data_IF_966299898726
#
_entry.id   IF_966299898726
#
_cell.length_a   1.000
_cell.length_b   1.000
_cell.length_c   1.000
_cell.angle_alpha   90.00
_cell.angle_beta   90.00
_cell.angle_gamma   90.00
#
_symmetry.space_group_name_H-M   'P 1'
#
loop_
_entity.id
_entity.type
_entity.pdbx_description
1 polymer ?
#
# COMPACT_ATOMS: atom_id res chain seq x y z
N UNK A 1 -21.75 18.17 12.83
CA UNK A 1 -21.64 17.85 14.13
C UNK A 1 -20.00 16.79 15.07
N UNK A 2 -19.62 17.08 15.98
CA UNK A 2 -18.70 16.63 16.38
C UNK A 2 -19.17 15.76 17.17
N UNK A 3 -18.05 14.65 17.10
CA UNK A 3 -17.84 13.23 17.57
C UNK A 3 -17.22 13.12 19.17
N UNK A 4 -18.21 12.35 19.59
CA UNK A 4 -17.73 12.29 20.91
C UNK A 4 -16.62 11.73 21.63
N UNK A 5 -15.42 12.56 22.36
CA UNK A 5 -13.99 11.69 22.89
C UNK A 5 -14.61 10.00 22.82
N UNK A 6 -15.32 9.69 23.56
CA UNK A 6 -15.64 8.24 24.33
C UNK A 6 -16.24 7.34 22.48
N UNK A 7 -16.58 8.44 21.86
CA UNK A 7 -16.92 7.71 20.46
C UNK A 7 -15.48 7.15 20.04
N UNK A 8 -14.78 8.35 19.74
CA UNK A 8 -13.37 8.15 19.32
C UNK A 8 -12.27 7.23 20.12
N UNK A 9 -12.71 7.11 21.28
CA UNK A 9 -11.73 6.73 21.92
C UNK A 9 -12.64 4.24 21.56
N UNK A 10 -13.72 4.55 21.75
CA UNK A 10 -14.18 3.02 20.91
C UNK A 10 -13.54 2.99 19.92
N UNK A 11 -13.65 3.92 18.92
CA UNK A 11 -13.17 3.11 17.46
C UNK A 11 -11.96 3.23 17.58
N UNK A 12 -10.61 3.70 18.19
CA UNK A 12 -9.58 3.65 18.23
C UNK A 12 -9.35 2.41 19.34
N UNK A 13 -10.10 1.77 20.05
CA UNK A 13 -10.03 0.79 20.78
C UNK A 13 -9.99 -0.52 19.59
N UNK A 14 -11.18 -0.78 18.65
CA UNK A 14 -11.09 -1.45 17.64
C UNK A 14 -10.43 -1.56 16.75
N UNK A 15 -9.63 -0.30 16.29
CA UNK A 15 -8.50 -0.26 15.64
C UNK A 15 -7.40 -1.27 16.02
N UNK A 16 -7.04 -1.41 17.18
CA UNK A 16 -6.37 -1.88 18.15
C UNK A 16 -6.22 -3.19 18.07
N UNK A 17 -7.72 -3.67 18.56
CA UNK A 17 -8.02 -5.08 18.53
C UNK A 17 -7.38 -5.81 16.68
N UNK A 18 -7.92 -5.33 15.73
CA UNK A 18 -7.28 -5.18 14.67
C UNK A 18 -5.94 -5.91 14.14
N UNK A 19 -5.36 -5.17 15.13
CA UNK A 19 -3.78 -5.32 14.73
C UNK A 19 -3.12 -5.57 15.85
N UNK A 20 -3.67 -6.40 17.08
CA UNK A 20 -3.33 -7.07 17.93
C UNK A 20 -1.84 -8.28 17.59
N UNK A 21 -2.50 -9.12 16.95
CA UNK A 21 -0.86 -9.96 16.55
C UNK A 21 0.15 -9.55 15.70
N UNK A 22 -0.13 -8.64 14.59
CA UNK A 22 0.70 -8.28 14.04
C UNK A 22 1.27 -7.27 13.32
N UNK A 23 0.78 -6.14 13.74
CA UNK A 23 1.15 -4.62 13.73
C UNK A 23 0.95 -4.39 12.41
N UNK A 24 0.43 -5.26 11.68
CA UNK A 24 -0.06 -4.80 10.20
C UNK A 24 -1.80 -5.10 9.48
N UNK A 25 -2.04 -3.62 8.98
CA UNK A 25 -3.53 -3.25 8.79
C UNK A 25 -3.24 -3.64 6.79
N UNK A 26 -4.60 -4.81 6.95
CA UNK A 26 -4.13 -5.16 5.63
C UNK A 26 -5.19 -3.93 4.76
N UNK A 27 -5.54 -4.53 3.65
CA UNK A 27 -6.94 -4.17 2.76
C UNK A 27 -8.08 -4.16 3.33
N UNK A 28 -8.44 -5.45 3.00
CA UNK A 28 -9.83 -5.95 4.04
C UNK A 28 -10.02 -6.05 5.02
N UNK A 29 -9.02 -5.33 6.40
CA UNK A 29 -9.15 -5.00 7.75
C UNK A 29 -9.02 -3.57 7.59
N UNK A 30 -8.58 -2.92 6.97
CA UNK A 30 -8.65 -1.39 6.50
C UNK A 30 -10.24 -1.42 6.23
N UNK A 31 -11.40 -1.64 5.62
CA UNK A 31 -12.40 -1.57 4.73
C UNK A 31 -13.35 -1.80 6.09
N UNK A 32 -13.01 -2.95 6.89
CA UNK A 32 -13.57 -3.37 8.13
C UNK A 32 -13.86 -2.47 9.29
N UNK A 33 -12.27 -1.67 9.48
CA UNK A 33 -12.55 -0.72 10.34
C UNK A 33 -13.11 0.64 9.67
N UNK A 34 -13.01 1.03 8.48
CA UNK A 34 -13.63 1.99 8.64
C UNK A 34 -15.10 2.02 7.85
N UNK A 35 -15.60 0.70 7.82
CA UNK A 35 -17.06 0.16 7.13
C UNK A 35 -17.87 0.45 9.44
N UNK A 36 -16.74 0.12 10.28
CA UNK A 36 -16.91 0.68 12.08
C UNK A 36 -16.76 2.22 11.96
N UNK A 37 -15.96 2.69 11.68
CA UNK A 37 -15.94 4.22 11.61
C UNK A 37 -17.36 4.80 11.29
N UNK A 38 -17.89 4.45 10.36
CA UNK A 38 -19.32 4.77 9.65
C UNK A 38 -19.75 4.76 11.05
N UNK A 39 -20.21 3.28 10.95
CA UNK A 39 -21.15 2.98 12.01
C UNK A 39 -21.24 4.08 13.18
N UNK A 40 -20.05 4.20 13.50
CA UNK A 40 -20.01 5.27 14.72
C UNK A 40 -20.07 6.63 14.48
N UNK A 41 -20.46 7.06 13.08
CA UNK A 41 -20.50 8.79 13.10
C UNK A 41 -19.36 9.02 12.15
N UNK A 42 -18.27 8.40 11.95
CA UNK A 42 -17.29 9.15 11.06
C UNK A 42 -17.74 8.71 9.54
N UNK A 43 -16.47 10.06 9.03
CA UNK A 43 -16.83 9.69 7.03
C UNK A 43 -15.58 9.07 7.06
N UNK A 44 -15.35 8.18 6.20
CA UNK A 44 -14.55 7.33 5.48
C UNK A 44 -12.71 8.62 5.83
N UNK A 45 -12.74 9.61 5.89
CA UNK A 45 -11.51 10.63 5.60
C UNK A 45 -11.17 10.77 6.85
N UNK A 46 -12.02 10.93 7.48
CA UNK A 46 -11.68 10.93 8.88
C UNK A 46 -11.39 9.80 9.61
N UNK A 47 -12.00 8.74 9.90
CA UNK A 47 -11.72 7.40 9.62
C UNK A 47 -10.39 6.75 9.85
N UNK A 48 -10.19 7.51 8.31
CA UNK A 48 -8.81 6.76 7.60
C UNK A 48 -7.45 7.81 8.62
N UNK A 49 -8.11 8.97 8.89
CA UNK A 49 -7.15 9.92 8.96
C UNK A 49 -6.98 9.49 11.13
N UNK A 50 -7.64 9.17 11.34
CA UNK A 50 -7.59 8.56 13.17
C UNK A 50 -6.58 7.29 13.11
N UNK A 51 -6.99 6.06 11.86
CA UNK A 51 -6.10 5.06 11.67
C UNK A 51 -4.88 5.22 11.15
N UNK A 52 -4.34 6.45 10.92
CA UNK A 52 -3.20 6.79 10.47
C UNK A 52 -2.34 6.97 11.72
N UNK A 53 -3.15 7.49 12.06
CA UNK A 53 -2.86 8.66 13.48
C UNK A 53 -2.40 7.84 14.22
N UNK A 54 -3.21 6.97 14.89
CA UNK A 54 -2.71 5.69 15.63
C UNK A 54 -1.55 4.90 15.15
N UNK A 55 -1.62 4.30 13.79
CA UNK A 55 -0.14 3.42 13.17
C UNK A 55 0.76 4.26 13.25
N UNK A 56 0.81 5.68 13.38
CA UNK A 56 1.96 6.59 13.38
C UNK A 56 2.84 6.47 15.56
N UNK A 57 1.64 6.14 15.74
CA UNK A 57 1.54 6.52 17.54
C UNK A 57 2.26 4.72 18.42
N UNK A 58 1.73 4.06 17.77
CA UNK A 58 1.41 2.46 18.05
C UNK A 58 2.63 1.61 16.95
N UNK A 59 2.98 2.10 16.07
CA UNK A 59 4.25 1.58 14.90
C UNK A 59 3.36 0.74 14.31
N UNK A 60 2.51 0.41 13.97
CA UNK A 60 1.99 -0.38 12.96
C UNK A 60 1.86 0.15 11.32
N UNK A 61 1.76 -1.03 10.70
CA UNK A 61 1.92 -0.51 9.12
C UNK A 61 0.19 -0.47 8.19
N UNK A 62 0.25 0.57 7.59
CA UNK A 62 -1.21 0.05 6.68
C UNK A 62 -0.83 -0.14 5.00
N UNK A 63 -1.23 -1.02 4.87
CA UNK A 63 -1.05 -1.70 3.43
C UNK A 63 -1.39 -0.60 2.53
N UNK A 64 -2.35 0.23 2.40
CA UNK A 64 -2.75 1.35 1.23
C UNK A 64 -1.30 2.77 1.49
N UNK A 65 -0.81 2.91 2.52
CA UNK A 65 0.39 3.23 2.65
C UNK A 65 1.80 2.78 2.42
N UNK A 66 1.84 1.89 2.56
CA UNK A 66 2.91 0.83 1.54
C UNK A 66 2.99 0.97 0.22
N UNK A 67 1.46 0.31 -0.16
CA UNK A 67 1.32 0.42 -2.07
C UNK A 67 1.37 1.87 -2.65
N UNK A 68 1.42 2.99 -1.64
CA UNK A 68 1.22 4.33 -2.38
C UNK A 68 2.83 4.55 -2.18
N UNK A 69 3.60 4.22 -1.54
CA UNK A 69 4.52 4.37 -1.00
C UNK A 69 5.93 4.02 -2.39
N UNK A 70 5.41 2.48 -2.92
CA UNK A 70 5.44 1.89 -4.13
C UNK A 70 5.64 2.67 -5.37
N UNK A 71 4.28 2.86 -5.55
CA UNK A 71 3.91 3.98 -6.54
C UNK A 71 4.97 4.89 -6.82
N UNK A 72 5.12 5.97 -5.63
CA UNK A 72 5.85 7.03 -5.61
C UNK A 72 7.25 6.64 -5.86
N UNK A 73 8.24 5.45 -5.58
CA UNK A 73 8.54 4.96 -6.13
C UNK A 73 9.37 4.67 -7.65
N UNK A 74 8.18 3.94 -8.24
CA UNK A 74 7.98 3.97 -9.27
C UNK A 74 7.85 5.00 -10.30
N UNK A 75 6.89 6.24 -9.73
CA UNK A 75 6.60 7.53 -10.49
C UNK A 75 8.25 8.21 -10.44
N UNK A 76 9.32 7.83 -9.21
CA UNK A 76 10.88 8.62 -9.53
C UNK A 76 11.41 8.23 -10.61
N UNK A 77 11.11 7.05 -10.38
CA UNK A 77 12.02 6.27 -12.01
C UNK A 77 11.77 6.67 -13.24
N UNK A 78 10.46 6.73 -13.40
CA UNK A 78 9.90 7.04 -14.50
C UNK A 78 9.73 8.31 -15.28
N UNK A 79 10.52 9.28 -14.15
CA UNK A 79 10.14 10.66 -14.07
C UNK A 79 10.30 11.16 -15.86
N UNK A 80 12.03 10.41 -16.39
CA UNK A 80 12.52 11.38 -17.32
C UNK A 80 11.81 10.90 -18.30
N UNK A 81 11.68 9.70 -19.16
CA UNK A 81 10.93 8.92 -19.99
C UNK A 81 9.87 7.82 -19.85
N UNK A 82 9.18 8.40 -18.81
CA UNK A 82 7.63 7.21 -18.37
C UNK A 82 8.65 5.42 -18.95
N UNK A 83 9.88 5.36 -18.05
CA UNK A 83 9.98 4.02 -18.49
C UNK A 83 10.89 3.97 -17.37
N UNK A 84 11.13 2.41 -17.32
CA UNK A 84 11.19 1.60 -15.28
C UNK A 84 12.32 0.12 -16.17
N UNK A 85 13.29 -0.06 -15.71
CA UNK A 85 14.74 -0.93 -15.77
C UNK A 85 14.12 -1.69 -15.17
N UNK A 86 14.59 -3.22 -15.00
CA UNK A 86 14.65 -4.35 -14.25
C UNK A 86 15.13 -4.31 -12.62
N UNK A 87 16.16 -3.10 -13.06
CA UNK A 87 16.56 -3.28 -11.75
C UNK A 87 16.21 -1.74 -10.82
N UNK A 88 15.38 -0.63 -11.72
CA UNK A 88 14.51 0.15 -10.89
C UNK A 88 13.27 -0.47 -9.90
N UNK A 89 12.99 -1.69 -11.32
CA UNK A 89 11.70 -2.41 -10.89
C UNK A 89 12.20 -3.55 -9.45
N UNK A 90 13.33 -4.16 -9.48
CA UNK A 90 13.45 -5.18 -8.94
C UNK A 90 13.89 -4.09 -7.71
N UNK A 91 14.29 -2.98 -7.54
CA UNK A 91 14.44 -1.63 -5.93
C UNK A 91 13.17 -1.88 -5.50
N UNK A 92 12.20 -1.35 -6.43
CA UNK A 92 10.60 -1.20 -6.27
C UNK A 92 10.20 -2.00 -5.65
N UNK A 93 10.21 -3.30 -5.72
CA UNK A 93 10.14 -4.74 -5.61
C UNK A 93 10.44 -5.06 -3.68
N UNK A 94 11.61 -4.83 -3.61
CA UNK A 94 12.29 -4.49 -2.39
C UNK A 94 11.45 -3.38 -1.43
N UNK A 95 11.37 -2.04 -2.08
CA UNK A 95 11.00 -1.30 -0.87
C UNK A 95 9.57 -1.67 -0.86
N UNK A 96 9.02 -2.29 -1.47
CA UNK A 96 7.28 -2.58 -1.26
C UNK A 96 7.41 -4.28 -0.43
N UNK A 97 8.10 -4.35 -0.38
CA UNK A 97 8.65 -6.05 0.54
C UNK A 97 8.94 -5.51 1.72
N UNK A 98 9.70 -4.46 1.79
CA UNK A 98 9.88 -4.00 2.82
C UNK A 98 9.00 -3.25 4.09
N UNK A 99 7.97 -2.64 3.21
CA UNK A 99 7.18 -1.86 3.51
C UNK A 99 5.68 -2.21 4.43
N UNK A 100 5.76 -3.29 3.19
CA UNK A 100 4.97 -4.26 3.56
C UNK A 100 5.33 -5.80 5.07
N UNK A 101 6.53 -5.69 5.46
CA UNK A 101 6.55 -6.24 6.78
C UNK A 101 6.97 -7.76 6.16
N UNK A 102 7.17 -8.21 4.71
CA UNK A 102 7.09 -9.88 4.44
C UNK A 102 5.55 -10.11 4.40
N UNK A 103 4.37 -8.94 3.93
CA UNK A 103 3.30 -10.18 4.66
C UNK A 103 2.40 -10.33 3.09
N UNK A 104 3.32 -9.78 1.86
CA UNK A 104 2.56 -10.33 0.86
C UNK A 104 3.85 -11.11 0.39
N UNK A 105 3.84 -12.22 -0.96
CA UNK A 105 4.36 -12.76 -1.45
C UNK A 105 5.12 -11.94 -2.68
N UNK A 106 6.20 -12.37 -2.72
CA UNK A 106 7.31 -11.56 -4.19
C UNK A 106 6.59 -11.45 -5.09
N UNK A 107 5.91 -12.80 -5.74
CA UNK A 107 5.23 -12.88 -6.95
C UNK A 107 4.05 -11.86 -7.14
N UNK A 108 2.89 -11.19 -5.99
CA UNK A 108 2.14 -10.76 -5.90
C UNK A 108 2.17 -9.14 -5.73
N UNK A 109 3.62 -8.97 -5.16
CA UNK A 109 4.00 -7.84 -5.06
C UNK A 109 4.34 -7.17 -6.60
N UNK A 110 4.81 -7.99 -7.33
CA UNK A 110 5.30 -7.63 -8.35
C UNK A 110 4.11 -7.57 -9.67
N UNK A 111 3.01 -8.73 -9.19
CA UNK A 111 1.60 -7.95 -10.06
C UNK A 111 1.39 -7.22 -9.86
N UNK A 112 1.38 -6.53 -8.60
CA UNK A 112 0.54 -4.92 -8.03
C UNK A 112 1.41 -3.97 -8.86
N UNK A 113 2.89 -3.78 -8.58
CA UNK A 113 3.85 -2.70 -9.17
C UNK A 113 3.59 -2.82 -10.71
N UNK A 114 3.28 -4.10 -11.63
CA UNK A 114 2.80 -3.94 -12.87
C UNK A 114 1.50 -3.28 -13.04
N UNK A 115 0.78 -3.23 -12.50
CA UNK A 115 -0.67 -2.80 -12.53
C UNK A 115 -0.68 -1.29 -12.37
N UNK A 116 0.68 -1.11 -11.25
CA UNK A 116 0.61 0.33 -11.40
C UNK A 116 1.11 1.07 -12.17
N UNK A 117 2.19 0.06 -12.98
CA UNK A 117 2.62 0.64 -13.81
C UNK A 117 1.71 1.42 -15.33
N UNK A 118 0.74 -0.09 -15.99
CA UNK A 118 -0.24 0.11 -16.34
C UNK A 118 -1.30 0.88 -16.49
N UNK A 119 -1.52 1.30 -15.03
CA UNK A 119 -2.73 2.47 -14.57
C UNK A 119 -2.01 3.57 -14.78
N UNK A 120 -0.91 3.81 -14.95
CA UNK A 120 -0.24 5.31 -15.23
C UNK A 120 0.58 5.35 -16.02
N UNK A 121 0.33 4.35 -17.13
CA UNK A 121 0.89 4.34 -18.58
C UNK A 121 2.44 3.96 -18.42
N UNK A 122 3.40 3.86 -17.29
CA UNK A 122 4.48 3.65 -17.19
C UNK A 122 5.23 2.44 -18.07
N UNK A 123 6.14 2.65 -19.07
CA UNK A 123 6.68 1.56 -19.72
C UNK A 123 7.95 0.74 -19.10
N UNK A 124 7.75 -0.23 -19.36
CA UNK A 124 8.95 -1.33 -18.69
C UNK A 124 10.54 -1.28 -19.85
N UNK A 125 11.65 -0.67 -19.48
CA UNK A 125 12.60 -1.61 -20.63
C UNK A 125 12.97 -2.67 -20.28
N UNK A 126 12.21 -3.48 -21.63
CA UNK A 126 12.65 -4.54 -22.23
C UNK A 126 14.06 -4.81 -23.25
N UNK A 127 14.89 -5.34 -22.62
CA UNK A 127 16.25 -4.94 -23.41
C UNK A 127 15.39 -5.69 -25.22
N UNK A 128 16.67 -5.01 -26.04
CA UNK A 128 16.62 -5.58 -27.28
C UNK A 128 17.36 -6.91 -27.67
N UNK A 129 17.59 -6.97 -28.79
CA UNK A 129 18.00 -8.79 -29.09
C UNK A 129 18.68 -9.51 -27.84
N UNK A 130 19.06 -9.19 -27.10
CA UNK A 130 19.94 -10.23 -26.29
C UNK A 130 19.00 -9.58 -24.58
N UNK A 131 18.28 -8.56 -24.56
CA UNK A 131 17.31 -8.17 -23.18
C UNK A 131 16.53 -9.22 -22.95
N UNK A 132 16.12 -9.85 -21.64
CA UNK A 132 14.79 -10.75 -20.86
C UNK A 132 13.45 -10.01 -20.52
N UNK A 133 12.70 -10.70 -21.42
CA UNK A 133 11.45 -10.11 -21.33
C UNK A 133 10.70 -10.43 -19.94
N UNK A 134 11.39 -10.38 -18.69
CA UNK A 134 11.53 -9.67 -17.48
C UNK A 134 9.88 -9.22 -16.60
N UNK A 135 9.26 -8.18 -17.29
CA UNK A 135 8.16 -7.28 -17.44
C UNK A 135 6.97 -8.34 -17.81
N UNK A 136 7.22 -8.33 -18.94
CA UNK A 136 6.16 -9.54 -20.10
C UNK A 136 6.09 -10.97 -19.44
N UNK A 137 6.76 -11.43 -18.88
CA UNK A 137 6.74 -12.53 -18.09
C UNK A 137 5.86 -12.69 -16.53
N UNK A 138 5.47 -11.10 -15.54
CA UNK A 138 4.63 -11.09 -14.75
C UNK A 138 3.06 -11.18 -15.25
N UNK A 139 2.88 -12.42 -14.64
CA UNK A 139 0.89 -12.42 -15.01
C UNK A 139 0.72 -10.84 -14.61
N UNK A 140 -0.92 -10.29 -15.81
CA UNK A 140 -1.39 -9.42 -15.25
C UNK A 140 -2.50 -9.74 -13.91
#
# INVERSE_FOLDING_TARGET
>A
MAISEGVKKQFIDYIMLQVFDDQYIDRQEERKILEEGIRKGFGVEEGLAIMRQVAAEKGFVLERDAEERAKETLETFATNDGKVDKKEFESAVGIFKKATKNKIPEHELKKRLKKMMEENGWKAKEGGLFGSKWYSAIPS
#
